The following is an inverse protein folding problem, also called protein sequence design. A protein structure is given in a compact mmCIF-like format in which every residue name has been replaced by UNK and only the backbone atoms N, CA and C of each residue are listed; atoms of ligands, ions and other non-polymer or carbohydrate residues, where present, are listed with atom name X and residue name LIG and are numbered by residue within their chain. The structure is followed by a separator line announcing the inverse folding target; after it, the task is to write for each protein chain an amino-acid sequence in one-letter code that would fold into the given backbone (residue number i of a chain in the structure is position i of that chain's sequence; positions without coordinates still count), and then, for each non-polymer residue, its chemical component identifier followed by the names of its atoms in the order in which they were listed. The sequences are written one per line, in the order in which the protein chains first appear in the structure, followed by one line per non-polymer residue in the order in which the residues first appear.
data_IF_611344486368
#
_entry.id   IF_611344486368
#
_cell.length_a   1.000
_cell.length_b   1.000
_cell.length_c   1.000
_cell.angle_alpha   90.00
_cell.angle_beta   90.00
_cell.angle_gamma   90.00
#
_symmetry.space_group_name_H-M   'P 1'
#
loop_
_entity.id
_entity.type
_entity.pdbx_description
1 polymer ?
#
# COMPACT_ATOMS: atom_id res chain seq x y z
N UNK A 1 -22.19 7.08 11.08
CA UNK A 1 -21.59 6.24 10.23
C UNK A 1 -20.44 6.55 9.84
N UNK A 2 -19.05 6.90 10.27
CA UNK A 2 -18.02 7.69 9.24
C UNK A 2 -18.51 7.04 8.21
N UNK A 3 -18.60 8.23 6.61
CA UNK A 3 -18.39 8.11 4.85
C UNK A 3 -16.85 7.15 4.98
N UNK A 4 -16.86 6.15 4.29
CA UNK A 4 -15.46 5.45 3.74
C UNK A 4 -15.54 5.74 2.44
N UNK A 5 -14.44 6.73 1.77
CA UNK A 5 -14.23 7.26 0.45
C UNK A 5 -12.89 6.55 0.04
N UNK A 6 -12.29 7.18 -1.22
CA UNK A 6 -11.46 6.30 -2.11
C UNK A 6 -9.98 6.58 -1.39
N UNK A 7 -9.88 7.86 -0.49
CA UNK A 7 -8.68 8.02 0.15
C UNK A 7 -8.28 7.57 0.84
N UNK A 8 -9.32 6.74 1.52
CA UNK A 8 -9.55 5.34 2.94
C UNK A 8 -9.38 3.92 2.53
N UNK A 9 -9.16 3.82 1.05
CA UNK A 9 -8.76 2.37 0.14
C UNK A 9 -8.01 2.21 -0.44
N UNK A 10 -7.50 1.19 -0.38
CA UNK A 10 -5.75 0.32 -0.96
C UNK A 10 -5.84 -0.59 -1.42
N UNK A 11 -5.42 -0.90 -2.80
CA UNK A 11 -5.40 -2.08 -3.72
C UNK A 11 -4.73 -3.10 -3.02
N UNK A 12 -5.27 -4.34 -2.45
CA UNK A 12 -4.91 -5.51 -1.28
C UNK A 12 -5.91 -5.23 -0.34
N UNK A 13 -6.54 -4.45 -0.23
CA UNK A 13 -7.36 -4.17 1.08
C UNK A 13 -8.21 -5.39 1.52
N UNK A 14 -8.82 -5.99 2.30
CA UNK A 14 -9.85 -6.73 2.47
C UNK A 14 -11.10 -6.10 2.79
N UNK A 15 -12.03 -5.90 2.30
CA UNK A 15 -13.27 -5.06 2.22
C UNK A 15 -14.56 -5.86 2.52
N UNK A 16 -15.79 -5.29 3.48
CA UNK A 16 -17.15 -5.90 3.18
C UNK A 16 -17.93 -4.69 2.80
N UNK A 17 -18.44 -5.71 1.47
CA UNK A 17 -19.51 -4.83 0.80
C UNK A 17 -20.77 -5.15 1.09
N UNK A 18 -22.00 -4.06 0.98
CA UNK A 18 -23.30 -4.49 1.37
C UNK A 18 -23.94 -5.15 0.52
N UNK A 19 -24.89 -6.09 0.84
CA UNK A 19 -25.49 -7.14 -0.10
C UNK A 19 -24.88 -8.77 -0.34
N UNK A 20 -23.64 -8.73 -0.76
CA UNK A 20 -22.12 -9.19 -0.79
C UNK A 20 -22.13 -10.60 0.73
N UNK A 21 -22.12 -11.59 0.68
CA UNK A 21 -21.77 -12.22 1.76
C UNK A 21 -20.20 -12.67 1.13
N UNK A 22 -19.15 -12.52 2.22
CA UNK A 22 -17.93 -12.92 2.42
C UNK A 22 -16.88 -12.30 2.24
N UNK A 23 -15.60 -12.68 2.25
CA UNK A 23 -14.09 -11.26 2.34
C UNK A 23 -13.86 -11.12 0.90
N UNK A 24 -14.10 -9.71 0.45
CA UNK A 24 -13.11 -9.66 -0.65
C UNK A 24 -12.37 -8.50 -0.88
N UNK A 25 -11.21 -8.83 -1.61
CA UNK A 25 -9.94 -7.76 -1.44
C UNK A 25 -10.09 -6.75 -3.25
N UNK A 26 -9.73 -5.59 -2.58
CA UNK A 26 -9.01 -4.51 -3.73
C UNK A 26 -8.47 -5.11 -4.59
N UNK A 27 -8.94 -5.34 -5.99
CA UNK A 27 -7.61 -5.13 -7.12
C UNK A 27 -7.57 -3.87 -7.56
N UNK A 28 -8.74 -3.35 -7.58
CA UNK A 28 -8.05 -2.18 -8.58
C UNK A 28 -9.28 -0.86 -8.00
N UNK A 29 -8.67 0.60 -7.97
CA UNK A 29 -9.45 1.66 -7.71
C UNK A 29 -9.51 2.56 -9.02
N UNK A 30 -10.86 3.08 -9.05
CA UNK A 30 -10.96 3.45 -10.63
C UNK A 30 -11.85 5.37 -9.76
N UNK A 31 -10.97 6.35 -9.70
CA UNK A 31 -11.64 7.53 -9.45
C UNK A 31 -12.61 7.93 -10.73
N UNK A 32 -12.21 7.60 -11.60
CA UNK A 32 -13.21 7.84 -13.14
C UNK A 32 -14.75 7.05 -13.22
N UNK A 33 -15.30 5.57 -12.48
CA UNK A 33 -15.87 5.10 -12.16
C UNK A 33 -16.79 5.28 -10.88
N UNK A 34 -16.34 6.15 -9.82
CA UNK A 34 -16.21 6.03 -8.34
C UNK A 34 -16.19 4.73 -7.42
N UNK A 35 -15.74 3.82 -8.53
CA UNK A 35 -16.07 2.39 -7.92
C UNK A 35 -14.39 1.66 -7.87
N UNK A 36 -14.48 0.55 -6.80
CA UNK A 36 -13.44 -0.24 -6.92
C UNK A 36 -13.68 -1.37 -7.09
N UNK A 37 -12.62 -1.69 -8.11
CA UNK A 37 -12.67 -3.50 -8.36
C UNK A 37 -12.39 -4.36 -7.01
N UNK A 38 -13.20 -5.55 -7.29
CA UNK A 38 -12.92 -6.78 -6.20
C UNK A 38 -13.04 -7.76 -6.34
N UNK A 39 -12.09 -8.75 -5.52
CA UNK A 39 -12.39 -10.14 -6.18
C UNK A 39 -12.72 -10.81 -5.07
N UNK A 40 -13.11 -12.00 -4.58
CA UNK A 40 -13.68 -12.93 -3.43
C UNK A 40 -12.46 -13.58 -3.35
N UNK A 41 -12.08 -13.36 -1.96
CA UNK A 41 -10.89 -13.61 -1.77
C UNK A 41 -10.56 -16.02 -1.73
N UNK A 42 -12.29 -15.92 -1.82
CA UNK A 42 -12.55 -17.58 -2.21
C UNK A 42 -12.18 -17.81 -3.63
N UNK A 43 -11.66 -17.35 -4.42
CA UNK A 43 -11.32 -17.46 -6.03
C UNK A 43 -12.53 -17.48 -6.77
N UNK A 44 -13.95 -17.84 -6.73
CA UNK A 44 -14.96 -18.31 -6.93
C UNK A 44 -15.10 -17.68 -8.57
N UNK A 45 -14.94 -16.17 -8.15
CA UNK A 45 -14.57 -15.29 -9.90
C UNK A 45 -13.75 -14.73 -10.06
N UNK A 46 -12.80 -15.29 -11.03
CA UNK A 46 -11.33 -14.66 -11.26
C UNK A 46 -11.95 -12.99 -11.75
N UNK A 47 -12.98 -13.22 -12.15
CA UNK A 47 -13.26 -11.66 -12.96
C UNK A 47 -14.08 -10.49 -11.60
N UNK A 48 -13.23 -9.85 -11.48
CA UNK A 48 -13.41 -8.71 -10.23
C UNK A 48 -15.07 -7.87 -10.52
N UNK A 49 -15.20 -7.49 -9.78
CA UNK A 49 -16.82 -6.72 -9.63
C UNK A 49 -16.53 -5.90 -9.36
N UNK A 50 -17.09 -5.06 -9.72
CA UNK A 50 -17.21 -3.46 -9.63
C UNK A 50 -18.26 -2.97 -9.06
N UNK A 51 -17.78 -2.26 -7.82
CA UNK A 51 -18.97 -1.81 -6.87
C UNK A 51 -18.42 -0.15 -6.31
N UNK A 52 -19.86 0.82 -5.91
CA UNK A 52 -19.44 2.28 -5.53
C UNK A 52 -18.85 1.84 -4.43
N UNK A 53 -18.37 2.98 -3.66
CA UNK A 53 -17.37 3.04 -3.01
C UNK A 53 -18.54 3.34 -1.50
N UNK A 54 -19.63 3.64 -1.90
CA UNK A 54 -20.71 3.74 -1.01
C UNK A 54 -20.99 2.60 -0.59
N UNK A 55 -21.04 1.67 -0.92
CA UNK A 55 -21.31 0.19 -0.49
C UNK A 55 -20.50 -0.71 0.36
N UNK A 56 -19.22 0.44 0.05
CA UNK A 56 -18.28 -0.75 1.60
C UNK A 56 -18.69 -0.05 3.09
N UNK A 57 -18.69 -1.34 4.11
CA UNK A 57 -19.32 -1.10 5.58
C UNK A 57 -18.04 -1.48 6.13
N UNK A 58 -17.06 -2.03 5.60
CA UNK A 58 -16.10 -2.10 6.67
C UNK A 58 -14.93 -2.04 5.90
N UNK A 59 -13.33 -2.02 5.81
CA UNK A 59 -12.31 -1.47 5.69
C UNK A 59 -11.44 -2.88 6.50
N UNK A 60 -10.76 -3.97 6.37
CA UNK A 60 -10.14 -4.60 7.03
C UNK A 60 -8.59 -4.48 6.02
N UNK A 61 -7.40 -3.49 6.82
CA UNK A 61 -6.33 -3.41 6.27
C UNK A 61 -5.57 -4.61 6.40
N UNK A 62 -5.42 -4.85 5.17
CA UNK A 62 -3.97 -6.30 5.52
C UNK A 62 -3.03 -5.57 5.69
N UNK A 63 -2.52 -5.60 6.76
CA UNK A 63 -0.85 -5.80 6.91
C UNK A 63 0.11 -6.36 6.32
N UNK A 64 0.56 -5.92 5.18
CA UNK A 64 1.55 -6.66 4.68
C UNK A 64 2.74 -6.03 4.94
N UNK A 65 3.66 -7.16 5.87
CA UNK A 65 4.93 -6.79 6.04
C UNK A 65 5.96 -6.44 5.25
N UNK A 66 5.61 -6.90 4.02
CA UNK A 66 6.79 -6.98 3.11
C UNK A 66 6.83 -5.74 2.37
N UNK A 67 5.52 -5.06 2.01
CA UNK A 67 4.90 -3.82 1.29
C UNK A 67 5.39 -2.55 2.66
N UNK A 68 5.14 -2.53 3.62
CA UNK A 68 5.69 -1.91 4.93
C UNK A 68 7.19 -1.54 4.73
N UNK A 69 7.79 -2.86 4.88
CA UNK A 69 9.49 -3.28 5.06
C UNK A 69 9.95 -2.17 3.71
N UNK A 70 9.36 -2.73 2.71
CA UNK A 70 10.00 -2.26 0.83
C UNK A 70 9.57 -0.25 1.25
N UNK A 71 7.88 -0.10 1.95
CA UNK A 71 8.02 1.55 2.07
C UNK A 71 8.62 2.16 3.42
N UNK A 72 9.03 1.39 4.03
CA UNK A 72 10.31 1.73 5.10
C UNK A 72 12.07 2.16 4.44
N UNK A 73 12.10 0.83 3.99
CA UNK A 73 13.58 1.24 3.08
C UNK A 73 13.41 2.16 2.01
N UNK A 74 12.38 2.48 1.39
CA UNK A 74 12.26 3.57 0.61
C UNK A 74 12.27 5.10 0.86
N UNK A 75 11.71 4.97 2.31
CA UNK A 75 11.58 6.40 3.72
C UNK A 75 13.34 6.32 3.66
N UNK A 76 13.98 5.52 4.34
CA UNK A 76 15.29 5.58 4.81
C UNK A 76 16.18 6.08 4.36
N UNK A 77 15.98 5.34 2.57
CA UNK A 77 17.01 5.66 1.32
C UNK A 77 17.05 7.26 0.89
N UNK A 78 15.63 7.45 0.81
CA UNK A 78 15.28 8.92 0.63
C UNK A 78 15.59 10.21 1.63
N UNK A 79 15.56 9.32 2.89
CA UNK A 79 15.86 10.65 4.35
C UNK A 79 17.71 10.65 4.10
N UNK A 80 18.45 9.53 3.84
CA UNK A 80 19.45 9.37 3.83
C UNK A 80 20.23 10.17 2.85
N UNK A 81 19.60 10.07 1.25
CA UNK A 81 20.00 10.91 0.36
C UNK A 81 19.78 12.54 0.14
N UNK A 82 18.68 12.43 0.74
CA UNK A 82 18.45 14.29 1.23
C UNK A 82 19.02 15.09 2.18
N UNK A 83 19.55 14.05 3.49
CA UNK A 83 20.45 14.37 4.38
C UNK A 83 21.76 14.56 3.76
N UNK A 84 22.43 13.67 3.31
CA UNK A 84 23.85 13.72 2.62
C UNK A 84 23.48 14.91 1.41
N UNK A 85 22.96 15.00 0.39
CA UNK A 85 22.88 16.39 -0.58
C UNK A 85 22.67 17.55 0.40
N UNK A 86 22.23 17.58 1.56
CA UNK A 86 22.40 19.10 2.38
C UNK A 86 23.22 18.98 3.08
N UNK A 87 24.17 18.43 3.26
CA UNK A 87 25.50 18.08 3.86
C UNK A 87 26.27 18.46 2.96
N UNK A 88 25.92 19.11 1.90
CA UNK A 88 27.06 19.37 0.60
C UNK A 88 27.94 18.18 -0.05
N UNK A 89 27.65 17.13 0.06
CA UNK A 89 28.45 16.10 -0.08
C UNK A 89 27.61 15.88 -1.86
N UNK A 90 28.73 15.49 -2.93
CA UNK A 90 27.89 14.88 -4.44
C UNK A 90 27.38 13.69 -4.54
N UNK A 91 26.28 14.17 -5.94
CA UNK A 91 25.28 12.99 -6.16
C UNK A 91 25.67 11.75 -5.88
N UNK A 92 26.67 11.20 -5.99
CA UNK A 92 27.52 9.90 -6.28
C UNK A 92 27.93 9.37 -4.33
N UNK A 93 27.78 10.57 -3.87
CA UNK A 93 28.40 10.00 -2.36
C UNK A 93 27.17 10.21 -1.47
N UNK A 94 25.38 10.78 -2.19
CA UNK A 94 24.69 11.00 -1.41
C UNK A 94 24.02 9.38 -1.76
N UNK A 95 23.91 9.04 -3.19
CA UNK A 95 23.98 7.92 -3.37
C UNK A 95 24.26 6.60 -2.71
N UNK A 96 25.58 6.64 -2.40
CA UNK A 96 25.78 5.24 -1.98
C UNK A 96 25.81 5.78 -0.29
N UNK A 97 25.40 6.28 0.35
CA UNK A 97 24.82 6.84 1.76
C UNK A 97 23.60 6.61 1.94
N UNK A 98 22.67 6.86 1.38
CA UNK A 98 21.38 5.96 0.83
C UNK A 98 21.55 4.93 0.21
N UNK A 99 22.09 4.09 -0.23
CA UNK A 99 22.03 2.77 -0.73
C UNK A 99 22.42 1.89 1.18
N UNK A 100 23.50 2.46 1.43
CA UNK A 100 24.08 2.09 2.93
C UNK A 100 22.91 1.75 3.83
N UNK A 101 22.19 3.04 4.23
CA UNK A 101 20.86 2.88 4.78
C UNK A 101 19.98 2.14 4.64
N UNK A 102 19.19 1.84 3.17
CA UNK A 102 18.31 1.08 2.79
C UNK A 102 18.92 -0.11 3.23
N UNK A 103 20.31 -0.89 3.11
CA UNK A 103 20.79 -1.84 3.11
C UNK A 103 20.79 -2.26 4.88
N UNK A 104 20.61 -1.41 6.13
CA UNK A 104 20.40 -1.37 7.07
C UNK A 104 19.19 -1.80 7.61
N UNK A 105 18.06 -1.66 6.94
CA UNK A 105 16.94 -1.33 6.95
C UNK A 105 16.29 -3.11 6.85
N UNK A 106 16.99 -3.62 5.61
CA UNK A 106 17.16 -5.03 4.91
C UNK A 106 17.49 -6.35 6.10
N UNK A 107 18.83 -5.96 7.07
CA UNK A 107 19.39 -6.70 7.55
C UNK A 107 18.95 -6.43 9.25
N UNK A 108 18.29 -5.41 9.47
CA UNK A 108 17.22 -5.32 10.84
C UNK A 108 16.30 -6.26 11.35
N UNK A 109 15.79 -6.92 9.88
CA UNK A 109 14.11 -7.78 10.02
C UNK A 109 14.69 -8.63 10.07
N UNK A 110 16.02 -9.32 9.44
CA UNK A 110 16.59 -10.71 9.44
C UNK A 110 16.76 -11.36 11.10
N UNK A 111 16.94 -10.77 11.97
CA UNK A 111 17.40 -11.28 13.54
C UNK A 111 16.32 -11.61 13.81
#
# INVERSE_FOLDING_TARGET
MTKITHNDLSVRDEVSITGCNGKWTIAEIDDGYRGINVVPEDGRTPEGVWVDVSEVVAITKRYDEAAERDRASEIEYHEAFAKALRAGNTMAEAQKEAERAQGRVYSSWEI
#
